data_IF_529773706734
#
_entry.id   IF_529773706734
#
_cell.length_a   1.000
_cell.length_b   1.000
_cell.length_c   1.000
_cell.angle_alpha   90.00
_cell.angle_beta   90.00
_cell.angle_gamma   90.00
#
_symmetry.space_group_name_H-M   'P 1'
#
loop_
_entity.id
_entity.type
_entity.pdbx_description
1 polymer ?
#
# COMPACT_ATOMS: atom_id res chain seq x y z
N UNK A 1 18.64 2.61 -22.09
CA UNK A 1 17.58 2.10 -21.53
C UNK A 1 18.42 1.31 -20.45
N UNK A 2 17.70 1.34 -19.14
CA UNK A 2 18.43 0.72 -17.81
C UNK A 2 17.52 1.24 -16.62
N UNK A 3 16.38 1.50 -16.89
CA UNK A 3 15.54 1.44 -15.43
C UNK A 3 14.91 0.42 -15.21
N UNK A 4 14.53 -0.70 -15.70
CA UNK A 4 13.48 -1.60 -15.37
C UNK A 4 14.22 -2.90 -14.24
N UNK A 5 15.52 -2.93 -14.56
CA UNK A 5 15.82 -3.83 -12.70
C UNK A 5 16.09 -3.44 -11.41
N UNK A 6 16.45 -1.76 -11.25
CA UNK A 6 16.36 -1.20 -9.95
C UNK A 6 15.10 -1.27 -9.23
N UNK A 7 14.38 -0.64 -9.76
CA UNK A 7 12.71 -0.72 -9.75
C UNK A 7 12.20 -2.17 -9.43
N UNK A 8 12.35 -3.21 -10.21
CA UNK A 8 12.07 -4.87 -9.83
C UNK A 8 12.44 -5.14 -7.91
N UNK A 9 14.06 -5.48 -8.25
CA UNK A 9 14.49 -5.44 -7.21
C UNK A 9 14.55 -4.86 -5.75
N UNK A 10 14.02 -3.54 -5.96
CA UNK A 10 13.46 -3.25 -4.63
C UNK A 10 12.51 -3.55 -4.29
N UNK A 11 10.99 -3.68 -5.02
CA UNK A 11 10.19 -4.54 -5.54
C UNK A 11 9.86 -5.46 -4.67
N UNK A 12 11.14 -6.27 -4.76
CA UNK A 12 10.95 -7.64 -4.52
C UNK A 12 11.53 -7.76 -2.53
N UNK A 13 12.26 -6.83 -2.61
CA UNK A 13 12.90 -6.63 -1.25
C UNK A 13 11.60 -6.30 -0.04
N UNK A 14 11.19 -4.95 -0.67
CA UNK A 14 9.63 -4.72 -0.11
C UNK A 14 8.86 -5.52 0.22
N UNK A 15 8.86 -6.51 -1.06
CA UNK A 15 7.88 -7.67 -0.52
C UNK A 15 8.02 -8.39 0.18
N UNK A 16 9.16 -8.67 0.52
CA UNK A 16 9.92 -10.05 1.23
C UNK A 16 10.23 -9.61 2.87
N UNK A 17 10.36 -7.94 2.41
CA UNK A 17 10.70 -7.63 3.72
C UNK A 17 9.29 -7.35 4.64
N UNK A 18 8.31 -6.67 4.16
CA UNK A 18 6.61 -6.17 5.03
C UNK A 18 5.82 -7.33 4.14
N UNK A 19 6.11 -8.55 4.38
CA UNK A 19 4.90 -9.24 3.48
C UNK A 19 3.85 -9.83 4.38
N UNK A 20 3.97 -9.26 5.96
CA UNK A 20 2.90 -9.86 6.60
C UNK A 20 1.94 -8.50 6.52
N UNK A 21 2.62 -7.31 6.73
CA UNK A 21 2.07 -5.89 6.48
C UNK A 21 1.59 -5.56 4.99
N UNK A 22 2.20 -5.70 4.55
CA UNK A 22 1.61 -5.96 3.14
C UNK A 22 0.07 -6.86 2.28
N UNK A 23 -0.17 -8.37 3.45
CA UNK A 23 -0.77 -9.15 3.69
C UNK A 23 -2.06 -8.66 4.34
N UNK A 24 -1.77 -8.30 5.73
CA UNK A 24 -2.81 -7.85 6.60
C UNK A 24 -3.47 -6.48 5.65
N UNK A 25 -2.64 -5.98 5.26
CA UNK A 25 -3.27 -4.06 4.96
C UNK A 25 -4.00 -4.50 3.63
N UNK A 26 -3.66 -5.51 2.66
CA UNK A 26 -4.54 -6.08 1.21
C UNK A 26 -5.84 -6.55 2.10
N UNK A 27 -5.49 -7.42 3.11
CA UNK A 27 -6.83 -8.01 3.57
C UNK A 27 -7.94 -7.26 4.17
N UNK A 28 -7.65 -6.24 5.05
CA UNK A 28 -8.48 -5.30 5.63
C UNK A 28 -9.08 -4.62 4.00
N UNK A 29 -8.09 -3.83 3.67
CA UNK A 29 -8.90 -2.89 2.72
C UNK A 29 -9.42 -3.90 1.51
N UNK A 30 -9.55 -5.09 1.66
CA UNK A 30 -10.19 -6.20 0.35
C UNK A 30 -11.12 -6.13 0.68
N UNK A 31 -11.71 -5.89 2.10
CA UNK A 31 -12.69 -6.56 2.84
C UNK A 31 -13.41 -5.30 3.20
N UNK A 32 -13.41 -3.92 2.98
CA UNK A 32 -14.36 -2.66 3.39
C UNK A 32 -15.19 -2.88 2.12
N UNK A 33 -16.52 -2.36 2.17
CA UNK A 33 -17.92 -2.59 1.48
C UNK A 33 -17.92 -0.95 0.83
N UNK A 34 -17.64 0.19 1.67
CA UNK A 34 -17.65 1.44 1.48
C UNK A 34 -16.71 2.15 1.03
N UNK A 35 -16.79 3.06 0.44
CA UNK A 35 -15.96 4.66 0.18
C UNK A 35 -14.88 4.77 1.58
N UNK A 36 -16.04 5.31 2.46
CA UNK A 36 -15.79 5.60 3.58
C UNK A 36 -15.03 4.78 4.59
N UNK A 37 -15.18 3.50 4.54
CA UNK A 37 -14.35 2.42 5.00
C UNK A 37 -13.20 1.83 4.58
N UNK A 38 -13.13 2.20 3.11
CA UNK A 38 -11.94 2.22 2.15
C UNK A 38 -10.47 3.04 3.00
N UNK A 39 -11.27 4.65 2.75
CA UNK A 39 -10.64 5.31 2.88
C UNK A 39 -9.88 5.51 4.43
N UNK A 40 -10.94 4.67 5.43
CA UNK A 40 -10.25 4.48 6.63
C UNK A 40 -9.53 3.88 7.06
N UNK A 41 -9.61 2.28 6.25
CA UNK A 41 -8.35 1.42 6.11
C UNK A 41 -7.26 1.35 5.47
N UNK A 42 -7.13 2.57 4.57
CA UNK A 42 -6.28 2.50 3.83
C UNK A 42 -5.09 3.62 4.64
N UNK A 43 -6.03 4.76 5.44
CA UNK A 43 -5.49 5.50 6.24
C UNK A 43 -4.53 5.16 7.72
N UNK A 44 -5.70 4.08 7.98
CA UNK A 44 -5.10 2.98 9.44
C UNK A 44 -3.86 2.30 8.86
N UNK A 45 -3.81 1.57 7.73
CA UNK A 45 -2.86 0.78 7.41
C UNK A 45 -1.50 1.66 6.91
N UNK A 46 -1.48 2.43 6.40
CA UNK A 46 -0.15 2.77 6.28
C UNK A 46 0.28 4.07 7.23
N UNK A 47 -1.06 4.64 8.26
CA UNK A 47 -0.14 5.12 9.57
C UNK A 47 0.40 4.10 10.09
N UNK A 48 0.02 2.61 10.50
CA UNK A 48 0.83 2.03 11.21
C UNK A 48 1.81 1.59 10.82
N UNK A 49 2.07 1.48 9.16
CA UNK A 49 3.35 1.16 8.41
C UNK A 49 4.50 2.08 9.24
N UNK A 50 3.94 3.45 8.82
CA UNK A 50 4.92 4.53 9.10
C UNK A 50 5.20 4.65 10.55
N UNK A 51 4.49 4.24 11.24
CA UNK A 51 4.84 4.45 13.09
C UNK A 51 5.88 3.26 13.29
N UNK A 52 5.44 1.77 12.47
CA UNK A 52 6.19 0.47 13.30
C UNK A 52 7.49 0.93 11.97
N UNK A 53 7.76 1.49 11.45
CA UNK A 53 8.50 1.41 10.15
C UNK A 53 9.61 2.43 9.60
N UNK A 54 9.31 3.47 9.95
CA UNK A 54 9.10 4.91 9.01
C UNK A 54 8.59 4.95 7.72
N UNK A 55 9.49 6.34 7.34
CA UNK A 55 8.76 6.62 5.75
C UNK A 55 9.28 6.36 5.13
N UNK A 56 10.63 5.71 5.02
CA UNK A 56 11.24 5.82 4.05
C UNK A 56 11.07 4.59 2.92
N UNK A 57 10.38 3.72 3.35
CA UNK A 57 9.94 2.75 2.27
C UNK A 57 8.71 2.83 1.82
N UNK A 58 7.93 3.59 2.29
CA UNK A 58 6.45 4.21 2.37
C UNK A 58 6.16 4.00 0.74
N UNK A 59 6.48 4.59 -0.03
CA UNK A 59 6.36 5.09 -1.79
C UNK A 59 6.43 3.67 -2.23
N UNK A 60 7.47 2.36 -2.11
CA UNK A 60 7.88 1.14 -2.00
C UNK A 60 6.49 -0.03 -1.75
N UNK A 61 6.24 0.32 -0.26
CA UNK A 61 5.16 -0.06 0.21
C UNK A 61 3.91 -0.11 -0.31
N UNK A 62 3.54 1.22 -0.42
CA UNK A 62 2.32 1.50 -1.00
C UNK A 62 2.36 0.80 -2.86
N UNK A 63 3.16 1.31 -3.55
CA UNK A 63 3.32 0.24 -5.00
C UNK A 63 2.98 -1.11 -4.99
N UNK A 64 3.67 -1.77 -3.60
CA UNK A 64 3.24 -3.27 -3.75
C UNK A 64 1.70 -3.63 -3.53
N UNK A 65 1.75 -3.09 -2.11
CA UNK A 65 0.33 -2.64 -2.27
C UNK A 65 -1.47 -2.55 -2.99
N UNK A 66 -0.82 -1.70 -3.75
CA UNK A 66 -1.90 -1.16 -4.65
C UNK A 66 -2.00 -2.30 -5.61
N UNK A 67 -0.81 -3.12 -6.02
CA UNK A 67 -0.62 -4.29 -6.72
C UNK A 67 -1.26 -5.54 -6.22
N UNK A 68 -0.96 -5.75 -4.90
CA UNK A 68 -1.59 -6.73 -4.64
C UNK A 68 -3.30 -6.88 -4.07
N UNK A 69 -3.32 -5.59 -4.46
CA UNK A 69 -5.13 -5.15 -4.59
C UNK A 69 -5.75 -5.16 -5.80
N UNK A 70 -4.92 -4.89 -6.99
CA UNK A 70 -5.55 -5.41 -8.28
C UNK A 70 -5.41 -6.87 -8.58
N UNK A 71 -4.74 -7.76 -7.75
CA UNK A 71 -4.37 -9.52 -8.09
C UNK A 71 -5.84 -9.38 -7.34
N UNK A 72 -6.66 -9.07 -6.53
CA UNK A 72 -7.65 -9.11 -5.96
C UNK A 72 -8.79 -8.71 -6.51
N UNK A 73 -9.03 -8.13 -7.54
CA UNK A 73 -9.78 -7.44 -8.45
C UNK A 73 -10.14 -6.32 -7.47
N UNK A 74 -9.76 -5.67 -6.94
CA UNK A 74 -10.00 -4.22 -5.92
C UNK A 74 -9.20 -3.37 -6.83
N UNK A 75 -9.64 -3.25 -7.77
CA UNK A 75 -9.30 -1.89 -8.77
C UNK A 75 -9.59 -0.62 -7.87
N UNK A 76 -10.56 -0.45 -7.46
CA UNK A 76 -11.15 0.21 -6.70
C UNK A 76 -10.34 1.12 -5.25
N UNK A 77 -9.39 -0.02 -5.18
CA UNK A 77 -9.15 0.35 -3.53
C UNK A 77 -7.79 0.83 -4.27
N UNK A 78 -6.89 0.23 -5.47
CA UNK A 78 -5.70 0.73 -5.64
C UNK A 78 -5.47 1.73 -6.69
N UNK A 79 -6.85 2.82 -6.92
CA UNK A 79 -6.80 3.84 -7.68
C UNK A 79 -6.75 4.66 -6.37
N UNK A 80 -7.59 4.25 -5.59
CA UNK A 80 -7.85 5.45 -4.32
C UNK A 80 -6.01 5.48 -3.62
N UNK A 81 -5.43 4.34 -3.51
CA UNK A 81 -3.80 4.47 -3.05
C UNK A 81 -3.16 5.28 -3.78
N UNK A 82 -3.30 5.09 -5.26
CA UNK A 82 -2.75 5.85 -6.54
C UNK A 82 -2.60 7.06 -6.14
N UNK A 83 -4.07 7.67 -5.87
CA UNK A 83 -4.50 9.14 -5.28
C UNK A 83 -4.07 9.66 -4.17
N UNK A 84 -3.88 8.67 -2.91
CA UNK A 84 -3.46 8.85 -1.86
C UNK A 84 -2.77 10.14 -1.22
N UNK A 85 -3.29 10.92 -0.59
CA UNK A 85 -2.21 11.57 -0.06
C UNK A 85 -2.40 11.79 1.56
N UNK A 86 -1.28 11.55 2.55
CA UNK A 86 -1.80 11.96 3.73
C UNK A 86 -2.42 12.82 4.01
N UNK A 87 -3.54 12.72 4.96
CA UNK A 87 -4.49 13.81 5.36
C UNK A 87 -3.66 14.38 6.52
N UNK A 88 -2.41 15.82 5.96
CA UNK A 88 -2.14 16.10 7.31
C UNK A 88 -3.60 17.22 8.13
N UNK A 89 -4.09 16.92 9.14
CA UNK A 89 -4.95 17.67 9.87
C UNK A 89 -4.02 18.92 10.45
N UNK A 90 -4.77 20.05 9.75
CA UNK A 90 -4.16 21.40 10.21
C UNK A 90 -4.22 21.73 11.92
#
# INVERSE_FOLDING_TARGET
MGKGNHSKINRSLIETRYAVELARGASVIASTLTQSSLMQAIGETLSSFVADNGSGDLDGFVEVLRNRLIQRNRTDAADTLENWRPFEPK
#
